data_IF_281238100852
#
_entry.id   IF_281238100852
#
_cell.length_a   1.000
_cell.length_b   1.000
_cell.length_c   1.000
_cell.angle_alpha   90.00
_cell.angle_beta   90.00
_cell.angle_gamma   90.00
#
_symmetry.space_group_name_H-M   'P 1'
#
loop_
_entity.id
_entity.type
_entity.pdbx_description
1 polymer ?
#
# COMPACT_ATOMS: atom_id res chain seq x y z
N UNK A 1 -23.83 11.91 7.81
CA UNK A 1 -22.03 11.98 8.80
C UNK A 1 -21.43 12.02 7.43
N UNK A 2 -21.16 13.32 6.83
CA UNK A 2 -19.91 13.06 5.38
C UNK A 2 -18.41 12.82 6.29
N UNK A 3 -18.22 11.63 5.72
CA UNK A 3 -16.90 11.20 6.14
C UNK A 3 -15.88 12.25 5.52
N UNK A 4 -14.96 12.33 6.61
CA UNK A 4 -13.57 13.25 6.64
C UNK A 4 -12.88 12.17 6.07
N UNK A 5 -12.51 12.29 4.71
CA UNK A 5 -11.59 11.02 4.08
C UNK A 5 -10.27 11.89 4.76
N UNK A 6 -9.59 11.15 5.35
CA UNK A 6 -8.58 11.51 6.68
C UNK A 6 -7.32 11.62 5.94
N UNK A 7 -6.56 13.12 5.86
CA UNK A 7 -5.67 13.99 5.67
C UNK A 7 -4.20 12.69 5.48
N UNK A 8 -4.67 11.43 6.35
CA UNK A 8 -3.38 10.27 6.15
C UNK A 8 -3.59 9.70 4.68
N UNK A 9 -4.48 9.24 4.06
CA UNK A 9 -4.53 8.30 2.93
C UNK A 9 -3.87 8.92 1.91
N UNK A 10 -2.65 8.71 1.65
CA UNK A 10 -1.84 9.59 0.33
C UNK A 10 -2.82 9.15 -1.22
N UNK A 11 -3.01 7.79 -0.85
CA UNK A 11 -2.79 7.03 -2.24
C UNK A 11 -4.62 5.44 -1.86
N UNK A 12 -5.32 5.68 -2.95
CA UNK A 12 -6.31 4.76 -2.69
C UNK A 12 -6.89 4.25 -3.84
N UNK A 13 -6.89 3.19 -4.49
CA UNK A 13 -7.21 2.56 -5.80
C UNK A 13 -7.55 1.04 -5.77
N UNK A 14 -8.73 0.52 -6.39
CA UNK A 14 -9.09 -0.96 -6.96
C UNK A 14 -7.85 -0.91 -7.87
N UNK A 15 -7.69 -2.41 -8.27
CA UNK A 15 -6.95 -2.72 -8.95
C UNK A 15 -7.06 -4.46 -9.20
N UNK A 16 -7.23 -4.64 -10.22
CA UNK A 16 -7.17 -6.28 -10.83
C UNK A 16 -5.81 -7.21 -11.04
N UNK A 17 -5.77 -8.46 -10.05
CA UNK A 17 -4.10 -8.68 -10.04
C UNK A 17 -3.90 -9.60 -12.02
N UNK A 18 -3.22 -9.26 -12.29
CA UNK A 18 -3.02 -9.75 -13.85
C UNK A 18 -2.25 -10.42 -14.38
N UNK A 19 -1.06 -10.63 -13.15
CA UNK A 19 0.21 -12.08 -13.53
C UNK A 19 0.67 -12.08 -11.57
N UNK A 20 0.95 -13.39 -11.63
CA UNK A 20 1.77 -13.94 -10.22
C UNK A 20 2.52 -14.84 -10.75
N UNK A 21 4.20 -14.23 -10.22
CA UNK A 21 5.11 -14.98 -10.38
C UNK A 21 5.72 -15.11 -8.92
N UNK A 22 5.92 -16.45 -8.43
CA UNK A 22 6.45 -17.83 -7.52
C UNK A 22 7.58 -18.23 -7.77
N UNK A 23 8.47 -17.85 -9.03
CA UNK A 23 9.34 -19.06 -9.37
C UNK A 23 10.60 -19.00 -8.50
N UNK A 24 10.64 -17.89 -7.82
CA UNK A 24 11.95 -18.34 -6.59
C UNK A 24 11.89 -18.28 -5.38
N UNK A 25 10.83 -18.51 -5.23
CA UNK A 25 10.38 -18.35 -3.48
C UNK A 25 9.15 -18.77 -2.79
N UNK A 26 8.76 -19.63 -2.18
CA UNK A 26 8.04 -20.55 -1.51
C UNK A 26 6.71 -19.81 -0.98
N UNK A 27 7.16 -18.46 -0.23
CA UNK A 27 6.10 -18.27 0.77
C UNK A 27 5.98 -16.48 0.26
N UNK A 28 6.88 -15.81 -1.16
CA UNK A 28 6.24 -14.46 -1.25
C UNK A 28 6.06 -14.77 -2.77
N UNK A 29 5.50 -13.91 -3.34
CA UNK A 29 4.95 -13.89 -4.88
C UNK A 29 5.60 -12.36 -5.35
N UNK A 30 5.70 -12.72 -6.48
CA UNK A 30 5.20 -10.87 -7.05
C UNK A 30 4.21 -11.16 -7.90
N UNK A 31 3.37 -9.97 -7.43
CA UNK A 31 2.17 -9.98 -7.89
C UNK A 31 2.26 -8.39 -8.76
N UNK A 32 1.07 -8.36 -10.05
CA UNK A 32 1.13 -7.36 -10.75
C UNK A 32 -0.29 -7.14 -10.95
N UNK A 33 -0.84 -5.96 -10.80
CA UNK A 33 -2.22 -5.27 -10.93
C UNK A 33 -1.79 -3.78 -11.70
N UNK A 34 -3.24 -4.32 -12.61
CA UNK A 34 -4.15 -2.65 -13.19
C UNK A 34 -5.02 -2.62 -12.38
N UNK A 35 -5.15 -0.98 -12.35
CA UNK A 35 -6.20 -0.02 -12.55
C UNK A 35 -7.32 -0.11 -12.80
N UNK A 36 -8.71 -0.23 -12.29
CA UNK A 36 -9.41 -0.25 -13.09
C UNK A 36 -9.83 0.57 -14.62
N UNK A 37 -9.21 2.23 -14.24
CA UNK A 37 -9.02 2.71 -15.15
C UNK A 37 -7.78 2.73 -16.22
N UNK A 38 -7.11 1.87 -16.13
CA UNK A 38 -5.76 1.26 -16.90
C UNK A 38 -4.60 2.51 -16.92
N UNK A 39 -4.27 3.20 -16.09
CA UNK A 39 -3.88 4.21 -15.57
C UNK A 39 -2.84 3.98 -15.00
N UNK A 40 -2.95 3.40 -13.82
CA UNK A 40 -2.09 2.83 -12.85
C UNK A 40 -1.53 1.33 -12.81
N UNK A 41 -0.53 1.09 -12.44
CA UNK A 41 0.06 -0.10 -12.59
C UNK A 41 0.79 -0.42 -10.93
N UNK A 42 1.36 -1.77 -10.80
CA UNK A 42 1.98 -1.66 -9.69
C UNK A 42 2.55 -3.66 -10.18
N UNK A 43 3.96 -3.82 -9.51
CA UNK A 43 4.20 -4.68 -9.45
C UNK A 43 4.66 -5.00 -7.44
N UNK A 44 4.25 -5.64 -6.78
CA UNK A 44 4.40 -6.05 -5.03
C UNK A 44 4.66 -7.72 -4.92
N UNK A 45 6.06 -7.31 -4.52
CA UNK A 45 6.00 -8.42 -3.95
C UNK A 45 5.28 -8.83 -2.27
N UNK A 46 4.77 -9.60 -1.99
CA UNK A 46 3.23 -10.43 -1.29
C UNK A 46 3.62 -11.48 -0.50
N UNK A 47 3.38 -11.52 0.79
CA UNK A 47 3.24 -13.19 1.15
C UNK A 47 2.46 -13.78 1.07
N UNK A 48 2.68 -14.50 0.43
CA UNK A 48 1.44 -15.58 -0.29
C UNK A 48 0.98 -16.42 0.50
N UNK A 49 1.90 -16.94 1.34
CA UNK A 49 1.38 -17.73 2.47
C UNK A 49 0.28 -17.19 3.52
N UNK A 50 0.50 -16.02 3.86
CA UNK A 50 -0.62 -15.87 4.96
C UNK A 50 -1.61 -15.02 3.98
N UNK A 51 -1.51 -14.46 2.93
CA UNK A 51 -2.55 -13.27 1.65
C UNK A 51 -2.55 -14.46 0.83
N UNK A 52 -3.07 -15.63 0.50
CA UNK A 52 -3.10 -15.97 -0.84
C UNK A 52 -3.53 -15.24 -1.97
N UNK A 53 -3.25 -14.96 -3.27
CA UNK A 53 -3.70 -14.00 -4.25
C UNK A 53 -4.13 -15.29 -5.58
N UNK A 54 -4.66 -14.73 -6.75
CA UNK A 54 -4.92 -15.20 -7.71
C UNK A 54 -5.32 -14.04 -8.77
N UNK A 55 -4.81 -14.47 -10.15
CA UNK A 55 -5.31 -13.62 -11.49
C UNK A 55 -6.49 -13.09 -11.24
N UNK A 56 -6.84 -12.41 -11.88
CA UNK A 56 -7.93 -11.81 -12.01
C UNK A 56 -8.98 -11.47 -10.72
N UNK A 57 -7.96 -11.62 -9.50
CA UNK A 57 -8.76 -11.37 -8.43
C UNK A 57 -8.80 -9.84 -7.83
N UNK A 58 -9.98 -9.31 -7.55
CA UNK A 58 -9.94 -7.78 -7.16
C UNK A 58 -8.95 -7.59 -6.18
N UNK A 59 -8.75 -6.38 -5.79
CA UNK A 59 -7.75 -5.47 -4.81
C UNK A 59 -7.53 -4.09 -4.64
N UNK A 60 -8.06 -3.85 -3.60
CA UNK A 60 -8.05 -2.48 -3.16
C UNK A 60 -6.89 -2.21 -2.15
N UNK A 61 -6.18 -1.05 -2.32
CA UNK A 61 -4.70 -1.15 -2.14
C UNK A 61 -4.80 0.32 -1.23
N UNK A 62 -4.51 0.40 -0.43
CA UNK A 62 -4.14 1.86 0.16
C UNK A 62 -2.92 2.29 0.76
N UNK A 63 -2.29 3.36 0.32
CA UNK A 63 -1.22 3.94 1.02
C UNK A 63 -1.72 5.21 1.93
N UNK A 64 -1.23 4.78 3.40
CA UNK A 64 -1.37 5.97 4.03
C UNK A 64 0.14 6.65 4.99
N UNK A 65 0.03 7.84 5.83
CA UNK A 65 1.40 8.07 6.43
C UNK A 65 0.54 7.73 7.25
N UNK A 66 0.25 6.93 8.33
CA UNK A 66 -0.28 6.90 9.66
C UNK A 66 -1.46 5.71 9.82
N UNK A 67 -1.75 5.03 10.59
CA UNK A 67 -2.70 4.22 11.09
C UNK A 67 -4.06 5.20 11.88
N UNK A 68 -3.69 5.74 12.16
CA UNK A 68 -4.34 6.86 13.49
C UNK A 68 -5.47 7.32 12.64
N UNK A 69 -7.09 6.81 12.81
CA UNK A 69 -8.34 7.49 12.51
C UNK A 69 -8.41 8.73 12.05
N UNK A 70 -7.64 9.58 13.26
CA UNK A 70 -7.89 11.01 13.23
C UNK A 70 -6.65 11.62 12.46
N UNK A 71 -5.97 10.81 11.54
CA UNK A 71 -4.59 11.12 10.96
C UNK A 71 -3.55 12.13 11.84
N UNK A 72 -3.49 11.76 13.13
CA UNK A 72 -2.75 12.21 14.04
C UNK A 72 -0.99 11.05 13.56
N UNK A 73 0.12 11.87 13.31
CA UNK A 73 1.47 11.30 13.43
C UNK A 73 1.71 10.39 13.99
N UNK A 74 2.21 9.25 13.80
CA UNK A 74 2.73 8.57 14.78
C UNK A 74 3.80 8.74 15.78
N UNK A 75 4.46 9.62 15.08
CA UNK A 75 6.02 10.38 15.67
C UNK A 75 6.51 9.75 16.89
N UNK A 76 5.34 9.49 17.89
CA UNK A 76 6.13 9.20 19.12
C UNK A 76 5.20 8.03 19.47
N UNK A 77 4.81 7.36 19.28
CA UNK A 77 3.92 5.66 19.53
C UNK A 77 5.00 4.50 18.50
N UNK A 78 5.30 3.57 20.24
CA UNK A 78 6.18 2.35 19.38
C UNK A 78 5.45 1.76 18.99
N UNK A 79 6.06 0.66 18.69
CA UNK A 79 5.00 -0.63 18.17
C UNK A 79 4.05 -1.18 19.42
N UNK A 80 4.20 -1.68 20.45
CA UNK A 80 3.58 -1.23 21.67
C UNK A 80 2.25 -0.87 21.83
N UNK A 81 2.45 0.74 20.97
CA UNK A 81 1.21 1.15 21.20
C UNK A 81 -0.01 1.08 20.12
N UNK A 82 0.41 0.58 19.10
CA UNK A 82 -0.12 0.08 17.88
C UNK A 82 -0.96 -1.45 18.61
N UNK A 83 0.02 -2.14 19.55
CA UNK A 83 -0.25 -3.59 19.56
C UNK A 83 -1.46 -3.76 20.94
N UNK A 84 -1.58 -2.51 21.22
CA UNK A 84 -3.08 -2.58 22.50
C UNK A 84 -3.58 -2.01 21.29
N UNK A 85 -3.87 -1.10 20.50
CA UNK A 85 -5.25 -1.20 19.92
C UNK A 85 -5.77 -2.43 19.21
N UNK A 86 -5.01 -3.84 19.27
CA UNK A 86 -5.83 -4.81 18.80
C UNK A 86 -7.05 -5.03 19.57
N UNK A 87 -7.29 -6.28 19.84
CA UNK A 87 -8.57 -6.84 20.88
C UNK A 87 -8.69 -5.96 22.13
N UNK A 88 -8.95 -4.75 22.51
CA UNK A 88 -9.22 -3.98 23.30
C UNK A 88 -8.53 -2.83 23.24
N UNK A 89 -8.06 -2.01 22.32
CA UNK A 89 -7.54 -1.30 22.12
C UNK A 89 -8.36 0.19 21.64
N UNK A 90 -7.87 1.06 20.86
CA UNK A 90 -8.52 2.04 19.85
C UNK A 90 -8.21 1.54 18.50
N UNK A 91 -9.45 1.74 17.52
CA UNK A 91 -9.69 1.19 16.29
C UNK A 91 -8.83 1.76 15.64
N UNK A 92 -7.91 1.44 14.62
CA UNK A 92 -7.12 1.81 13.49
C UNK A 92 -7.30 1.40 12.21
N UNK A 93 -6.70 2.27 11.07
CA UNK A 93 -7.29 1.94 9.70
C UNK A 93 -6.71 0.35 9.75
N UNK A 94 -5.73 -0.04 10.39
CA UNK A 94 -5.49 -1.37 10.01
C UNK A 94 -6.53 -2.53 10.26
N UNK A 95 -7.23 -2.23 11.10
CA UNK A 95 -8.79 -3.41 11.40
C UNK A 95 -9.98 -3.54 10.26
N UNK A 96 -9.58 -2.07 9.45
CA UNK A 96 -10.55 -2.33 7.76
C UNK A 96 -10.08 -3.48 6.90
N UNK A 97 -8.41 -3.83 6.55
CA UNK A 97 -8.16 -4.14 6.20
C UNK A 97 -7.11 -5.48 6.05
N UNK A 98 -6.91 -6.09 5.20
CA UNK A 98 -6.94 -8.10 5.48
C UNK A 98 -5.21 -7.97 6.01
N UNK A 99 -4.51 -7.12 5.13
CA UNK A 99 -2.86 -7.43 4.97
C UNK A 99 -2.42 -5.63 5.09
N UNK A 100 -1.30 -5.72 6.03
CA UNK A 100 -0.76 -4.32 6.37
C UNK A 100 0.54 -4.67 6.29
N UNK A 101 1.32 -3.77 6.04
CA UNK A 101 2.63 -3.50 5.85
C UNK A 101 3.44 -2.15 5.84
N UNK A 102 4.31 -1.66 6.94
CA UNK A 102 5.22 -0.82 6.97
C UNK A 102 6.09 -0.78 6.58
N UNK A 103 6.46 0.39 5.59
CA UNK A 103 7.55 0.50 4.47
C UNK A 103 8.34 2.10 4.18
N UNK A 104 9.22 1.84 3.88
CA UNK A 104 10.22 3.66 3.07
C UNK A 104 9.92 3.69 1.69
N UNK A 105 9.48 4.85 1.35
CA UNK A 105 9.79 4.91 -0.03
C UNK A 105 11.49 5.02 -0.12
N UNK A 106 11.91 4.94 -1.07
CA UNK A 106 13.33 4.85 -1.25
C UNK A 106 13.78 5.53 -2.75
N UNK A 107 12.85 5.42 -3.21
CA UNK A 107 13.11 6.03 -5.10
C UNK A 107 11.98 6.76 -5.62
N UNK A 108 12.21 7.51 -6.12
CA UNK A 108 10.76 8.31 -7.29
C UNK A 108 12.00 8.14 -8.51
N UNK A 109 11.27 7.82 -9.70
CA UNK A 109 11.44 8.08 -11.28
C UNK A 109 10.63 8.98 -11.52
N UNK A 110 11.08 10.03 -12.60
CA UNK A 110 9.61 10.91 -13.41
C UNK A 110 10.50 10.27 -14.82
N UNK A 111 8.97 9.66 -15.63
CA UNK A 111 8.76 8.98 -16.53
C UNK A 111 9.64 10.41 -17.71
N UNK A 112 9.65 9.28 -18.87
CA UNK A 112 10.09 10.02 -20.40
C UNK A 112 9.33 11.49 -20.66
N UNK A 113 7.73 11.08 -20.80
CA UNK A 113 6.69 11.79 -21.16
C UNK A 113 6.91 13.16 -19.95
N UNK A 114 7.23 12.88 -18.60
CA UNK A 114 6.75 13.95 -17.46
C UNK A 114 5.24 14.01 -16.67
N UNK A 115 4.44 13.11 -17.55
CA UNK A 115 3.03 12.94 -16.96
C UNK A 115 3.36 11.55 -16.06
N UNK A 116 4.00 10.63 -15.99
CA UNK A 116 3.96 9.39 -15.33
C UNK A 116 4.97 9.22 -14.56
N UNK A 117 5.34 9.20 -13.08
CA UNK A 117 6.12 8.43 -12.00
C UNK A 117 5.85 7.19 -11.79
N UNK A 118 6.87 7.00 -11.27
CA UNK A 118 7.62 5.40 -10.95
C UNK A 118 7.75 5.72 -9.40
N UNK A 119 6.62 5.17 -8.40
CA UNK A 119 7.22 5.13 -6.86
C UNK A 119 8.05 4.04 -6.40
N UNK A 120 8.76 3.94 -5.69
CA UNK A 120 9.41 2.43 -5.50
C UNK A 120 9.56 2.77 -3.67
N UNK A 121 8.76 1.20 -3.21
CA UNK A 121 8.74 1.19 -1.66
C UNK A 121 8.84 -0.08 -1.37
N UNK A 122 10.30 0.00 0.11
CA UNK A 122 10.69 -1.39 0.89
C UNK A 122 9.69 -1.18 1.80
N UNK A 123 9.09 -2.27 2.24
CA UNK A 123 8.51 -2.82 3.24
C UNK A 123 9.33 -3.73 4.26
N UNK A 124 10.38 -3.67 4.35
CA UNK A 124 11.75 -4.39 4.86
C UNK A 124 11.89 -5.45 3.84
N UNK A 125 12.18 -5.84 2.72
CA UNK A 125 12.94 -6.63 1.80
C UNK A 125 11.61 -6.56 0.72
N UNK A 126 10.43 -6.71 0.99
CA UNK A 126 9.25 -6.91 0.11
C UNK A 126 9.37 -5.46 -0.73
N UNK A 127 9.21 -5.39 -1.82
CA UNK A 127 9.34 -4.25 -3.06
C UNK A 127 7.99 -4.15 -3.67
N UNK A 128 8.00 -3.32 -3.37
CA UNK A 128 6.69 -2.25 -4.53
C UNK A 128 6.90 -1.22 -5.46
N UNK A 129 7.05 -1.23 -6.68
CA UNK A 129 6.48 -0.53 -7.34
C UNK A 129 5.77 -0.11 -8.10
N UNK A 130 5.49 1.36 -7.84
CA UNK A 130 4.00 1.91 -8.72
C UNK A 130 4.23 2.45 -10.07
N UNK A 131 3.44 2.25 -10.64
CA UNK A 131 3.32 3.67 -12.00
C UNK A 131 2.01 3.88 -12.51
N UNK A 132 2.16 5.17 -12.54
CA UNK A 132 1.38 6.14 -12.62
C UNK A 132 1.07 7.60 -12.75
N UNK A 133 -0.45 8.02 -12.99
CA UNK A 133 0.03 10.08 -13.32
C UNK A 133 0.70 10.44 -12.07
N UNK A 134 1.39 11.23 -12.52
CA UNK A 134 2.07 11.93 -11.83
C UNK A 134 1.22 12.90 -10.42
N UNK A 135 -0.62 13.14 -10.66
CA UNK A 135 -1.24 14.06 -9.76
C UNK A 135 -1.55 13.05 -9.28
N UNK A 136 -2.27 11.60 -9.36
CA UNK A 136 -1.96 10.32 -8.10
C UNK A 136 -1.27 10.11 -7.34
N UNK A 137 0.19 10.36 -7.93
CA UNK A 137 1.19 9.38 -6.81
C UNK A 137 2.08 11.01 -6.17
N UNK A 138 1.53 12.04 -6.52
CA UNK A 138 2.12 13.18 -5.90
C UNK A 138 2.41 13.58 -4.39
N UNK A 139 1.09 12.83 -3.47
CA UNK A 139 0.72 12.99 -2.17
C UNK A 139 2.04 12.38 -1.44
N UNK A 140 2.49 10.74 -2.15
CA UNK A 140 3.51 9.90 -1.73
C UNK A 140 4.90 10.50 -1.53
N UNK A 141 5.20 11.92 -1.66
CA UNK A 141 6.48 12.52 -1.49
C UNK A 141 6.73 12.61 0.02
N UNK A 142 6.58 11.46 1.11
CA UNK A 142 6.88 11.16 2.34
C UNK A 142 7.95 10.27 2.54
N UNK A 143 8.90 9.93 3.78
CA UNK A 143 9.85 9.01 3.87
C UNK A 143 9.16 7.38 4.31
N UNK A 144 7.75 7.48 5.35
CA UNK A 144 7.47 6.12 5.53
C UNK A 144 6.28 6.08 5.37
N UNK A 145 5.39 4.67 5.01
CA UNK A 145 4.06 4.65 4.81
C UNK A 145 3.50 3.46 5.06
N UNK A 146 2.40 3.11 5.40
CA UNK A 146 2.06 1.69 5.82
C UNK A 146 0.81 1.46 4.08
N UNK A 147 1.19 0.15 3.97
CA UNK A 147 0.65 -0.39 2.86
C UNK A 147 -0.81 -1.27 3.65
N UNK A 148 -1.70 -0.96 3.14
CA UNK A 148 -3.10 -1.37 3.30
C UNK A 148 -4.09 -2.12 2.25
N UNK A 149 -4.18 -3.73 2.23
CA UNK A 149 -4.77 -4.18 1.26
C UNK A 149 -5.82 -5.14 2.06
N UNK A 150 -7.00 -4.66 0.67
CA UNK A 150 -8.16 -6.02 0.72
C UNK A 150 -7.95 -6.37 0.28
N UNK A 151 -9.21 -7.52 -0.28
CA UNK A 151 -10.04 -8.51 -1.13
C UNK A 151 -11.13 -7.53 -1.44
#
# INVERSE_FOLDING_TARGET
MSGMTSDSQLFDEHFTITAIDQSKYDRVSRISATSQDSQTTFDLDINTELFPCAVGEPLHMVLASTLSLDGSKDDNKGWRDVGRSGQGGEATLADLFDYVCHGKIYKFEDGDDGNIIKCYVSFGGLLLALEGPYKKLTPLRVDYIYLLIKK
#
